data_IF_719386120085
#
_entry.id   IF_719386120085
#
_cell.length_a   1.000
_cell.length_b   1.000
_cell.length_c   1.000
_cell.angle_alpha   90.00
_cell.angle_beta   90.00
_cell.angle_gamma   90.00
#
_symmetry.space_group_name_H-M   'P 1'
#
loop_
_entity.id
_entity.type
_entity.pdbx_description
1 polymer ?
#
# COMPACT_ATOMS: atom_id res chain seq x y z
N UNK A 1 8.26 -13.32 -10.53
CA UNK A 1 7.41 -14.27 -10.68
C UNK A 1 6.91 -14.08 -11.73
N UNK A 2 5.90 -14.66 -12.49
CA UNK A 2 4.78 -14.44 -13.13
C UNK A 2 3.85 -13.40 -12.46
N UNK A 3 3.08 -13.61 -11.12
CA UNK A 3 2.39 -12.11 -10.78
C UNK A 3 2.47 -11.50 -10.73
N UNK A 4 4.35 -11.11 -10.22
CA UNK A 4 4.84 -9.82 -10.82
C UNK A 4 5.14 -9.27 -12.09
N UNK A 5 4.87 -9.89 -13.19
CA UNK A 5 4.97 -9.34 -14.00
C UNK A 5 3.58 -8.81 -14.62
N UNK A 6 2.59 -9.13 -13.85
CA UNK A 6 0.75 -8.81 -14.24
C UNK A 6 0.51 -7.56 -13.69
N UNK A 7 1.72 -7.15 -12.25
CA UNK A 7 1.85 -5.84 -11.79
C UNK A 7 3.07 -4.99 -12.16
N UNK A 8 2.01 -4.35 -13.13
CA UNK A 8 3.34 -3.19 -13.53
C UNK A 8 2.82 -2.09 -12.33
N UNK A 9 4.36 -2.30 -12.04
CA UNK A 9 4.21 -0.73 -10.63
C UNK A 9 5.23 -0.03 -11.77
N UNK A 10 4.92 1.31 -11.32
CA UNK A 10 5.56 2.64 -11.69
C UNK A 10 5.69 3.58 -10.58
N UNK A 11 7.24 3.82 -10.52
CA UNK A 11 7.33 4.94 -9.17
C UNK A 11 7.79 6.23 -10.25
N UNK A 12 7.03 7.28 -9.00
CA UNK A 12 7.61 8.22 -10.19
C UNK A 12 8.69 8.86 -8.01
N UNK A 13 10.09 9.30 -9.11
CA UNK A 13 10.87 9.71 -7.97
C UNK A 13 11.23 11.50 -8.06
N UNK A 14 11.86 11.85 -7.26
CA UNK A 14 11.78 13.74 -7.38
C UNK A 14 13.04 13.34 -6.30
N UNK A 15 14.17 13.88 -6.51
CA UNK A 15 15.46 14.11 -5.89
C UNK A 15 15.78 12.68 -5.47
N UNK A 16 15.50 11.61 -5.49
CA UNK A 16 16.37 10.35 -5.35
C UNK A 16 15.22 9.66 -3.83
N UNK A 17 13.80 10.73 -4.04
CA UNK A 17 12.25 9.86 -3.18
C UNK A 17 11.33 9.52 -4.01
N UNK A 18 10.91 8.59 -3.61
CA UNK A 18 9.54 7.93 -4.06
C UNK A 18 8.99 8.92 -3.53
N UNK A 19 7.64 10.16 -4.61
CA UNK A 19 7.04 10.63 -4.09
C UNK A 19 4.80 10.10 -4.50
N UNK A 20 5.16 9.24 -5.61
CA UNK A 20 4.24 8.43 -5.93
C UNK A 20 4.20 6.77 -6.54
N UNK A 21 3.46 5.66 -6.89
CA UNK A 21 3.33 4.42 -7.66
C UNK A 21 2.08 4.21 -7.96
N UNK A 22 2.35 3.62 -9.47
CA UNK A 22 0.53 3.63 -9.93
C UNK A 22 1.18 2.29 -10.46
N UNK A 23 0.08 1.06 -9.94
CA UNK A 23 -0.05 -0.40 -10.30
C UNK A 23 -1.67 -1.26 -11.01
N UNK A 24 -1.30 -1.77 -11.64
CA UNK A 24 -2.96 -2.67 -12.24
C UNK A 24 -3.03 -3.28 -10.87
N UNK A 25 -4.71 -2.89 -11.00
CA UNK A 25 -5.21 -3.37 -10.06
C UNK A 25 -5.62 -4.74 -9.62
N UNK A 26 -5.22 -5.59 -8.91
CA UNK A 26 -5.85 -6.85 -9.12
C UNK A 26 -7.20 -7.54 -8.80
N UNK A 27 -7.85 -7.92 -9.84
CA UNK A 27 -9.46 -8.18 -9.72
C UNK A 27 -9.91 -9.44 -9.95
N UNK A 28 -8.74 -10.53 -10.29
CA UNK A 28 -9.13 -11.78 -9.67
C UNK A 28 -9.69 -12.19 -8.40
N UNK A 29 -11.02 -12.28 -8.30
CA UNK A 29 -10.94 -12.79 -7.14
C UNK A 29 -10.30 -14.16 -6.47
N UNK A 30 -10.43 -15.29 -7.35
CA UNK A 30 -9.66 -16.34 -6.95
C UNK A 30 -8.00 -15.88 -6.22
N UNK A 31 -7.29 -15.84 -6.94
CA UNK A 31 -6.08 -14.68 -6.91
C UNK A 31 -5.92 -13.88 -5.44
N UNK A 32 -6.91 -13.34 -5.30
CA UNK A 32 -7.23 -11.95 -4.65
C UNK A 32 -6.87 -13.00 -2.88
N UNK A 33 -8.25 -14.14 -3.33
CA UNK A 33 -8.06 -15.08 -1.50
C UNK A 33 -6.82 -15.59 -1.66
N UNK A 34 -6.10 -16.16 -2.47
CA UNK A 34 -4.81 -16.93 -2.48
C UNK A 34 -3.80 -15.91 -2.06
N UNK A 35 -3.80 -15.01 -2.29
CA UNK A 35 -2.84 -13.84 -1.62
C UNK A 35 -3.38 -13.80 -0.32
N UNK A 36 -4.32 -13.31 0.17
CA UNK A 36 -4.70 -13.14 1.82
C UNK A 36 -4.59 -14.35 2.57
N UNK A 37 -4.56 -15.51 1.99
CA UNK A 37 -4.37 -17.07 2.64
C UNK A 37 -2.73 -16.68 2.58
N UNK A 38 -1.97 -16.53 1.72
CA UNK A 38 -0.81 -16.55 2.24
C UNK A 38 -0.44 -15.78 2.91
N UNK A 39 -1.01 -14.14 3.09
CA UNK A 39 -0.14 -13.31 4.39
C UNK A 39 -0.76 -14.06 5.50
N UNK A 40 -1.88 -14.59 5.66
CA UNK A 40 -2.25 -15.11 7.25
C UNK A 40 -1.07 -16.66 7.62
N UNK A 41 -0.84 -17.14 7.05
CA UNK A 41 0.51 -18.03 6.48
C UNK A 41 1.37 -17.50 7.50
N UNK A 42 2.13 -16.28 6.94
CA UNK A 42 3.20 -15.63 7.13
C UNK A 42 2.85 -14.89 8.46
N UNK A 43 1.86 -14.16 8.68
CA UNK A 43 1.26 -13.30 10.01
C UNK A 43 1.57 -14.81 11.26
N UNK A 44 1.07 -16.35 10.68
CA UNK A 44 0.94 -17.31 11.63
C UNK A 44 2.41 -17.63 11.68
N UNK A 45 3.38 -17.08 11.08
CA UNK A 45 5.19 -17.30 10.90
C UNK A 45 5.74 -16.00 12.03
N UNK A 46 5.10 -14.75 11.92
CA UNK A 46 5.42 -13.57 13.11
C UNK A 46 5.52 -12.76 12.39
N UNK A 47 4.64 -12.25 10.99
CA UNK A 47 4.93 -11.24 10.42
C UNK A 47 3.73 -10.43 10.64
N UNK A 48 4.05 -9.63 11.80
CA UNK A 48 3.25 -8.51 12.09
C UNK A 48 2.32 -7.57 11.41
N UNK A 49 2.97 -7.79 10.14
CA UNK A 49 2.84 -6.69 9.26
C UNK A 49 1.89 -7.10 8.36
N UNK A 50 1.57 -8.35 8.35
CA UNK A 50 0.88 -9.14 7.41
C UNK A 50 -0.86 -9.06 7.66
N UNK A 51 -2.14 -8.76 6.88
CA UNK A 51 -3.19 -8.47 6.71
C UNK A 51 -3.89 -9.76 6.89
N UNK A 52 -5.32 -9.90 7.75
CA UNK A 52 -5.97 -10.85 7.73
C UNK A 52 -6.72 -10.52 6.32
N UNK A 53 -7.34 -12.19 6.63
CA UNK A 53 -8.20 -12.44 5.19
C UNK A 53 -9.84 -11.38 5.14
N UNK A 54 -10.00 -10.54 4.12
CA UNK A 54 -11.07 -10.14 4.31
C UNK A 54 -11.70 -10.67 2.74
N UNK A 55 -13.15 -11.21 3.62
CA UNK A 55 -14.34 -11.64 3.06
C UNK A 55 -14.91 -10.95 2.13
N UNK A 56 -14.92 -9.63 2.53
CA UNK A 56 -16.22 -8.80 1.87
C UNK A 56 -15.54 -8.24 0.59
N UNK A 57 -14.32 -7.82 0.65
CA UNK A 57 -13.49 -7.43 -0.01
C UNK A 57 -13.47 -8.72 -1.41
N UNK A 58 -13.65 -10.13 -1.19
CA UNK A 58 -13.02 -11.17 -2.15
C UNK A 58 -14.05 -11.02 -2.85
N UNK A 59 -15.49 -11.02 -2.03
CA UNK A 59 -16.77 -10.84 -2.76
C UNK A 59 -17.28 -9.46 -3.17
N UNK A 60 -16.76 -8.71 -3.22
CA UNK A 60 -17.03 -7.52 -3.99
C UNK A 60 -16.09 -7.85 -5.15
N UNK A 61 -14.98 -8.27 -5.31
CA UNK A 61 -14.30 -8.74 -6.37
C UNK A 61 -15.24 -9.79 -7.42
N UNK A 62 -15.73 -10.45 -7.00
CA UNK A 62 -16.65 -11.44 -7.16
C UNK A 62 -17.85 -11.40 -8.57
N UNK A 63 -18.24 -9.88 -7.70
CA UNK A 63 -19.47 -9.35 -8.31
C UNK A 63 -18.87 -8.53 -9.71
N UNK A 64 -17.32 -8.70 -9.68
CA UNK A 64 -17.12 -8.09 -11.47
C UNK A 64 -15.83 -6.85 -11.06
N UNK A 65 -15.11 -6.95 -11.38
CA UNK A 65 -14.19 -5.74 -11.47
C UNK A 65 -13.92 -5.30 -12.89
N UNK A 66 -13.58 -4.70 -13.09
CA UNK A 66 -12.85 -4.34 -14.65
C UNK A 66 -11.59 -4.31 -14.17
N UNK A 67 -10.64 -4.09 -15.37
CA UNK A 67 -9.60 -3.70 -15.47
C UNK A 67 -9.12 -2.10 -15.04
N UNK A 68 -8.60 -2.05 -14.25
CA UNK A 68 -8.03 -0.95 -13.23
C UNK A 68 -6.72 -0.72 -13.15
N UNK A 69 -6.53 0.48 -12.68
CA UNK A 69 -5.12 0.88 -12.47
C UNK A 69 -5.23 1.43 -11.09
N UNK A 70 -4.02 1.54 -10.05
CA UNK A 70 -4.35 2.30 -9.04
C UNK A 70 -3.43 3.31 -9.22
N UNK A 71 -3.26 3.86 -8.27
CA UNK A 71 -2.50 5.04 -8.31
C UNK A 71 -2.27 5.40 -6.81
N UNK A 72 -1.04 5.61 -6.13
CA UNK A 72 -0.85 6.11 -5.16
C UNK A 72 0.40 7.37 -4.49
N UNK A 73 -0.35 8.19 -3.99
CA UNK A 73 0.45 9.56 -3.95
C UNK A 73 0.94 9.93 -2.30
N UNK A 74 2.20 9.57 -2.21
CA UNK A 74 2.55 10.31 -0.81
C UNK A 74 2.24 11.56 -0.39
N UNK A 75 1.37 12.10 -0.41
CA UNK A 75 0.44 13.68 0.43
C UNK A 75 1.85 14.24 1.56
N UNK A 76 1.90 14.07 2.32
CA UNK A 76 3.15 14.33 3.46
C UNK A 76 4.14 14.48 2.61
N UNK A 77 4.71 13.81 1.83
CA UNK A 77 6.31 13.98 0.85
C UNK A 77 5.97 15.09 -0.19
N UNK A 78 5.23 14.91 -0.68
CA UNK A 78 4.78 16.45 -1.53
C UNK A 78 4.85 17.27 -0.90
N UNK A 79 4.00 17.68 0.26
CA UNK A 79 4.01 18.68 0.54
C UNK A 79 5.46 19.29 1.35
N UNK A 80 6.39 18.05 1.54
CA UNK A 80 7.79 18.30 2.17
C UNK A 80 8.77 19.40 0.97
N UNK A 81 7.90 18.60 -0.15
CA UNK A 81 9.17 18.93 -1.47
C UNK A 81 8.56 20.66 -1.50
N UNK A 82 6.85 20.43 -1.57
CA UNK A 82 6.49 22.13 -2.38
C UNK A 82 6.69 23.07 -1.11
N UNK A 83 6.70 22.53 0.34
CA UNK A 83 7.25 23.61 1.26
C UNK A 83 8.80 23.60 1.72
N UNK A 84 9.49 22.83 1.15
CA UNK A 84 10.95 23.23 1.69
C UNK A 84 11.56 22.32 2.44
N UNK A 85 10.50 21.29 3.54
CA UNK A 85 10.85 20.79 4.54
C UNK A 85 11.22 19.73 4.92
N UNK A 86 12.63 19.76 5.40
CA UNK A 86 13.21 18.55 5.44
C UNK A 86 12.76 17.45 6.30
N UNK A 87 11.81 17.55 7.21
CA UNK A 87 11.76 16.49 7.93
C UNK A 87 9.49 16.26 7.81
N UNK A 88 9.12 15.11 7.97
CA UNK A 88 8.18 15.10 7.80
C UNK A 88 7.01 15.39 8.90
N UNK A 89 7.46 15.45 10.06
CA UNK A 89 7.10 16.31 11.31
C UNK A 89 6.57 17.81 11.03
N UNK A 90 7.52 18.20 10.15
CA UNK A 90 7.16 19.86 9.69
C UNK A 90 5.83 19.67 9.32
N UNK A 91 5.23 18.77 8.31
CA UNK A 91 4.17 18.86 7.76
C UNK A 91 3.31 18.35 8.24
N UNK A 92 2.95 17.42 8.90
CA UNK A 92 1.91 16.61 10.02
C UNK A 92 1.33 17.61 10.85
N UNK A 93 0.06 17.36 10.94
CA UNK A 93 -0.61 18.59 11.66
C UNK A 93 -0.96 17.45 13.59
N UNK A 94 -0.78 16.53 13.34
CA UNK A 94 -1.10 15.54 14.55
C UNK A 94 0.64 14.14 14.77
N UNK A 95 1.57 14.47 14.70
CA UNK A 95 2.46 13.59 14.54
C UNK A 95 2.51 12.75 15.45
N UNK A 96 2.32 11.77 15.20
CA UNK A 96 2.55 10.44 16.30
C UNK A 96 4.04 10.83 17.39
N UNK A 97 3.44 10.33 18.63
CA UNK A 97 4.66 10.51 19.36
C UNK A 97 4.80 9.44 20.82
N UNK A 98 5.86 9.21 21.13
CA UNK A 98 5.78 8.36 21.76
C UNK A 98 5.29 8.66 23.01
N UNK A 99 4.99 6.85 23.07
CA UNK A 99 4.53 6.76 25.03
C UNK A 99 5.04 7.69 26.20
N UNK A 100 4.35 8.50 26.86
CA UNK A 100 5.33 8.82 28.05
C UNK A 100 6.04 7.71 28.89
N UNK A 101 7.22 7.73 29.51
CA UNK A 101 8.16 6.99 29.93
C UNK A 101 7.23 6.91 31.27
N UNK A 102 6.48 5.92 32.06
CA UNK A 102 5.93 6.39 33.08
C UNK A 102 7.18 5.43 34.13
#
# INVERSE_FOLDING_TARGET
SRRQRQMCIRDRFISGHEYANAFNELNDPVDQAERFRAQLAAKDMGDDEAMGFDDDYVRALEYGMPPAGGVGIGIDRLTMLLTNSATIRDVLLFPHMRDEAK
#
